data_IF_724010917734
#
_entry.id   IF_724010917734
#
_cell.length_a   1.000
_cell.length_b   1.000
_cell.length_c   1.000
_cell.angle_alpha   90.00
_cell.angle_beta   90.00
_cell.angle_gamma   90.00
#
_symmetry.space_group_name_H-M   'P 1'
#
loop_
_entity.id
_entity.type
_entity.pdbx_description
1 polymer ?
#
# COMPACT_ATOMS: atom_id res chain seq x y z
N UNK A 1 -29.68 -9.17 -22.22
CA UNK A 1 -28.75 -7.84 -21.78
C UNK A 1 -27.53 -8.53 -20.80
N UNK A 2 -25.91 -9.32 -21.53
CA UNK A 2 -25.49 -9.85 -21.14
C UNK A 2 -24.75 -8.83 -20.54
N UNK A 3 -24.92 -8.97 -18.94
CA UNK A 3 -23.98 -8.04 -18.02
C UNK A 3 -22.57 -8.32 -18.03
N UNK A 4 -22.12 -7.89 -19.13
CA UNK A 4 -20.28 -8.13 -18.50
C UNK A 4 -20.03 -7.39 -16.85
N UNK A 5 -19.43 -8.19 -16.12
CA UNK A 5 -19.42 -8.27 -14.87
C UNK A 5 -18.43 -7.27 -15.12
N UNK A 6 -18.94 -5.81 -14.49
CA UNK A 6 -18.01 -4.75 -14.01
C UNK A 6 -16.34 -4.92 -13.86
N UNK A 7 -15.44 -5.65 -13.84
CA UNK A 7 -14.27 -5.80 -14.15
C UNK A 7 -13.97 -4.13 -13.28
N UNK A 8 -14.04 -4.24 -11.77
CA UNK A 8 -13.80 -2.78 -11.47
C UNK A 8 -12.55 -2.71 -11.67
N UNK A 9 -11.99 -1.56 -12.03
CA UNK A 9 -10.63 -1.11 -12.11
C UNK A 9 -9.73 -1.38 -10.84
N UNK A 10 -8.23 -1.72 -10.96
CA UNK A 10 -7.31 -1.74 -10.07
C UNK A 10 -5.96 -0.32 -10.02
N UNK A 11 -6.09 0.10 -8.41
CA UNK A 11 -5.10 0.74 -8.19
C UNK A 11 -4.10 0.05 -7.44
N UNK A 12 -2.82 0.93 -7.90
CA UNK A 12 -1.34 -0.09 -6.88
C UNK A 12 -1.65 0.90 -5.57
N UNK A 13 -1.21 0.30 -4.44
CA UNK A 13 -0.35 0.48 -3.21
C UNK A 13 1.22 0.76 -3.81
N UNK A 14 1.76 1.40 -3.79
CA UNK A 14 3.39 1.20 -3.78
C UNK A 14 3.95 1.33 -2.56
N UNK A 15 4.48 1.63 -1.60
CA UNK A 15 5.69 2.35 -1.28
C UNK A 15 7.05 1.54 -1.44
N UNK A 16 7.77 2.43 -1.21
CA UNK A 16 9.43 3.04 -1.57
C UNK A 16 10.25 3.01 -0.23
N UNK A 17 11.18 2.31 -0.25
CA UNK A 17 12.41 3.10 0.64
C UNK A 17 12.82 4.52 0.14
N UNK A 18 12.50 4.92 1.14
CA UNK A 18 13.03 6.80 0.87
C UNK A 18 14.67 7.22 1.34
N UNK A 19 15.54 6.36 1.39
CA UNK A 19 16.87 6.58 1.91
C UNK A 19 17.62 5.66 1.30
N UNK A 20 19.01 6.18 1.23
CA UNK A 20 20.23 5.27 0.45
C UNK A 20 19.80 4.00 0.52
N UNK A 21 20.20 2.63 -0.27
CA UNK A 21 19.68 1.03 -0.16
C UNK A 21 21.35 0.79 0.13
N UNK A 22 20.99 -0.06 1.06
CA UNK A 22 22.08 -1.42 1.42
C UNK A 22 21.64 -2.77 1.09
N UNK A 23 22.29 -4.03 1.10
CA UNK A 23 21.72 -4.79 0.78
C UNK A 23 21.27 -5.57 1.72
N UNK A 24 21.44 -4.85 3.31
CA UNK A 24 20.65 -4.88 4.35
C UNK A 24 18.76 -4.73 4.56
N UNK A 25 18.82 -3.45 4.10
CA UNK A 25 17.47 -2.89 3.69
C UNK A 25 16.89 -3.72 3.05
N UNK A 26 17.12 -4.29 1.57
CA UNK A 26 17.25 -4.84 0.42
C UNK A 26 16.35 -6.14 1.03
N UNK A 27 17.21 -6.67 1.91
CA UNK A 27 17.11 -8.17 2.65
C UNK A 27 15.58 -7.80 3.40
N UNK A 28 15.43 -6.62 3.99
CA UNK A 28 14.52 -6.77 5.06
C UNK A 28 13.34 -5.96 4.42
N UNK A 29 13.25 -5.35 3.59
CA UNK A 29 11.89 -5.34 2.85
C UNK A 29 11.39 -6.43 2.25
N UNK A 30 12.32 -7.20 1.36
CA UNK A 30 11.94 -8.14 0.63
C UNK A 30 11.17 -9.42 1.76
N UNK A 31 12.11 -9.51 2.86
CA UNK A 31 11.45 -10.30 3.87
C UNK A 31 10.06 -9.84 4.39
N UNK A 32 9.76 -8.46 4.65
CA UNK A 32 8.83 -7.91 4.73
C UNK A 32 7.26 -8.33 4.17
N UNK A 33 7.33 -8.12 2.69
CA UNK A 33 6.45 -8.49 1.76
C UNK A 33 6.37 -10.12 1.76
N UNK A 34 7.40 -10.91 1.66
CA UNK A 34 7.42 -11.98 1.94
C UNK A 34 6.07 -13.00 3.06
N UNK A 35 6.37 -12.06 4.09
CA UNK A 35 6.04 -12.15 5.06
C UNK A 35 4.22 -11.78 5.25
N UNK A 36 4.37 -10.32 4.86
CA UNK A 36 3.04 -9.80 4.44
C UNK A 36 2.33 -10.84 3.27
N UNK A 37 3.19 -11.38 2.45
CA UNK A 37 2.27 -12.15 1.20
C UNK A 37 1.56 -13.53 1.27
N UNK A 38 2.25 -14.38 2.85
CA UNK A 38 1.69 -15.33 3.57
C UNK A 38 1.13 -15.36 4.62
N UNK A 39 0.56 -14.35 5.23
CA UNK A 39 -0.02 -13.71 6.37
C UNK A 39 -1.78 -14.26 6.15
N UNK A 40 -2.06 -14.00 5.17
CA UNK A 40 -3.81 -13.76 4.73
C UNK A 40 -3.60 -14.20 2.84
N UNK A 41 -5.07 -14.40 3.09
CA UNK A 41 -5.80 -14.06 1.86
C UNK A 41 -6.40 -13.03 1.31
N UNK A 42 -5.42 -12.15 0.10
CA UNK A 42 -5.69 -11.06 0.02
C UNK A 42 -6.61 -11.15 -1.09
N UNK A 43 -7.64 -9.84 -1.56
CA UNK A 43 -8.45 -9.40 -2.43
C UNK A 43 -8.31 -9.43 -4.27
N UNK A 44 -7.13 -9.20 -4.34
CA UNK A 44 -6.71 -9.55 -5.82
C UNK A 44 -5.69 -10.51 -6.14
N UNK A 45 -4.81 -9.94 -5.25
CA UNK A 45 -3.53 -11.07 -5.28
C UNK A 45 -2.78 -10.46 -4.21
N UNK A 46 -1.84 -11.48 -3.81
CA UNK A 46 -0.65 -10.93 -2.59
C UNK A 46 -0.21 -9.95 -2.96
N UNK A 47 1.20 -8.92 -1.88
CA UNK A 47 1.50 -7.84 -2.21
C UNK A 47 3.43 -8.70 -2.81
N UNK A 48 3.93 -7.77 -3.93
CA UNK A 48 4.81 -8.18 -4.15
C UNK A 48 5.96 -7.06 -4.46
N UNK A 49 7.32 -7.97 -4.08
CA UNK A 49 8.29 -7.07 -3.89
C UNK A 49 8.98 -6.56 -4.95
N UNK A 50 9.01 -5.17 -5.01
CA UNK A 50 10.02 -4.62 -5.91
C UNK A 50 10.98 -4.72 -5.60
N UNK A 51 12.65 -4.74 -6.47
CA UNK A 51 13.62 -4.22 -6.73
C UNK A 51 13.73 -4.15 -8.19
N UNK A 52 14.18 -2.70 -8.67
CA UNK A 52 14.28 -2.37 -9.44
C UNK A 52 14.67 -1.12 -9.24
N UNK A 53 15.84 -0.60 -11.10
CA UNK A 53 15.84 0.20 -11.11
C UNK A 53 14.86 1.38 -12.02
N UNK A 54 14.51 3.11 -11.79
CA UNK A 54 13.79 3.52 -12.50
C UNK A 54 14.34 3.95 -13.72
N UNK A 55 13.62 4.96 -14.43
CA UNK A 55 13.24 5.28 -15.70
C UNK A 55 14.60 6.81 -15.43
N UNK A 56 15.12 6.99 -14.15
CA UNK A 56 15.80 7.86 -14.02
C UNK A 56 17.26 7.49 -13.69
N UNK A 57 17.39 5.89 -13.54
CA UNK A 57 18.82 5.10 -13.15
C UNK A 57 18.58 5.21 -11.66
N UNK A 58 17.72 5.53 -10.53
CA UNK A 58 18.04 5.39 -9.68
C UNK A 58 16.76 4.00 -9.08
N UNK A 59 17.85 3.37 -7.91
CA UNK A 59 17.48 1.91 -7.40
C UNK A 59 16.35 2.26 -6.56
N UNK A 60 15.20 1.51 -6.72
CA UNK A 60 13.68 1.29 -6.12
C UNK A 60 14.19 0.55 -5.57
N UNK A 61 13.59 0.12 -3.73
CA UNK A 61 13.38 -1.27 -3.19
C UNK A 61 12.11 -0.85 -2.48
N UNK A 62 10.97 -1.96 -2.36
CA UNK A 62 10.02 -1.32 -1.91
C UNK A 62 8.91 -2.83 -2.14
N UNK A 63 7.22 -2.79 -2.31
CA UNK A 63 6.46 -3.31 -2.38
C UNK A 63 4.87 -2.74 -2.57
N UNK A 64 4.02 -3.51 -3.55
CA UNK A 64 3.24 -3.25 -4.29
C UNK A 64 1.58 -3.99 -3.68
N UNK A 65 0.80 -3.44 -3.92
CA UNK A 65 -0.53 -4.36 -3.52
C UNK A 65 -1.34 -4.17 -4.29
N UNK A 66 -2.06 -4.61 -5.41
CA UNK A 66 -2.89 -4.30 -5.55
C UNK A 66 -4.16 -4.25 -5.26
N UNK A 67 -5.35 -2.95 -4.96
CA UNK A 67 -6.97 -2.70 -4.68
C UNK A 67 -7.60 -2.33 -5.66
N UNK A 68 -9.25 -2.84 -5.59
CA UNK A 68 -10.00 -2.23 -6.32
C UNK A 68 -10.18 -0.28 -6.27
N UNK A 69 -10.17 0.29 -7.33
CA UNK A 69 -10.17 1.30 -7.04
C UNK A 69 -11.76 1.69 -6.81
N UNK A 70 -11.84 2.70 -5.78
CA UNK A 70 -13.15 3.65 -5.39
C UNK A 70 -13.31 4.47 -6.51
N UNK A 71 -12.41 5.31 -7.25
CA UNK A 71 -12.77 6.42 -8.38
C UNK A 71 -13.62 6.02 -9.07
N UNK A 72 -14.43 7.22 -9.08
CA UNK A 72 -15.44 7.38 -10.18
C UNK A 72 -14.69 6.57 -11.94
N UNK A 73 -15.35 5.47 -12.86
CA UNK A 73 -16.69 5.63 -12.40
C UNK A 73 -17.34 4.28 -11.69
N UNK A 74 -15.92 3.59 -11.17
CA UNK A 74 -16.11 2.27 -9.89
C UNK A 74 -17.03 2.76 -8.46
N UNK A 75 -17.86 1.61 -8.66
CA UNK A 75 -19.07 1.67 -7.18
C UNK A 75 -18.72 0.59 -6.54
N UNK A 76 -17.76 0.80 -5.22
CA UNK A 76 -17.69 -0.32 -4.58
C UNK A 76 -19.04 -0.60 -3.51
N UNK A 77 -18.70 -1.75 -3.25
CA UNK A 77 -19.42 -2.06 -1.94
C UNK A 77 -18.62 -1.91 -0.61
N UNK A 78 -19.99 -1.56 -0.09
CA UNK A 78 -19.41 -1.26 1.55
C UNK A 78 -18.32 -2.50 1.91
N UNK A 79 -18.73 -3.49 1.51
CA UNK A 79 -17.05 -4.96 2.22
C UNK A 79 -16.28 -4.93 1.52
N UNK A 80 -16.26 -4.55 -0.04
CA UNK A 80 -14.91 -4.37 -0.75
C UNK A 80 -14.53 -3.40 -0.64
N UNK A 81 -14.56 -2.50 -0.10
CA UNK A 81 -14.15 -0.80 0.39
C UNK A 81 -13.45 -0.99 1.56
N UNK A 82 -14.37 -1.90 2.80
CA UNK A 82 -13.18 -2.42 3.90
C UNK A 82 -12.50 -3.02 3.72
N UNK A 83 -12.51 -4.04 3.11
CA UNK A 83 -11.59 -5.34 2.56
C UNK A 83 -10.69 -4.32 2.47
N UNK A 84 -10.63 -3.44 1.11
CA UNK A 84 -9.34 -2.73 0.97
C UNK A 84 -8.27 -2.24 1.96
N UNK A 85 -9.27 -1.90 2.79
CA UNK A 85 -9.07 -0.77 4.08
C UNK A 85 -8.11 -1.35 4.80
N UNK A 86 -8.47 -2.59 4.91
CA UNK A 86 -8.43 -3.47 5.65
C UNK A 86 -6.87 -4.07 5.36
N UNK A 87 -7.05 -4.75 4.26
CA UNK A 87 -5.24 -5.19 4.15
C UNK A 87 -4.56 -3.90 3.59
N UNK A 88 -4.82 -2.54 3.17
CA UNK A 88 -3.89 -1.91 3.05
C UNK A 88 -3.27 -0.93 4.99
N UNK A 89 -4.43 -0.77 5.68
CA UNK A 89 -4.18 -0.55 7.11
C UNK A 89 -2.83 -1.84 7.60
N UNK A 90 -2.79 -3.15 7.25
CA UNK A 90 -2.20 -4.20 7.57
C UNK A 90 -0.57 -4.26 6.53
N UNK A 91 -0.79 -3.36 5.07
CA UNK A 91 0.41 -3.10 4.93
C UNK A 91 1.24 -1.69 5.62
N UNK A 92 0.31 -0.66 6.15
CA UNK A 92 0.78 0.42 6.65
C UNK A 92 1.46 -0.22 7.99
N UNK A 93 1.05 -0.75 9.04
CA UNK A 93 1.34 -1.26 10.53
C UNK A 93 2.42 -1.98 10.61
N UNK A 94 2.94 -3.26 8.96
CA UNK A 94 3.86 -3.64 8.92
C UNK A 94 5.58 -2.94 8.46
N UNK A 95 5.05 -1.98 7.63
CA UNK A 95 5.89 -1.08 7.16
C UNK A 95 6.42 0.09 8.23
N UNK A 96 5.54 0.60 9.17
CA UNK A 96 5.43 1.16 10.74
C UNK A 96 6.56 0.42 11.48
N UNK A 97 6.22 -0.88 11.66
CA UNK A 97 7.16 -1.65 12.60
C UNK A 97 8.65 -1.79 12.23
N UNK A 98 8.79 -1.97 10.80
CA UNK A 98 9.80 -2.56 10.17
C UNK A 98 10.69 -0.50 9.88
N UNK A 99 9.83 0.50 10.02
CA UNK A 99 10.77 1.43 9.92
C UNK A 99 11.24 1.72 11.46
N UNK A 100 10.36 1.98 12.46
CA UNK A 100 10.84 1.61 13.79
C UNK A 100 11.67 1.26 14.40
N UNK A 101 12.14 -0.56 14.04
CA UNK A 101 12.85 -1.12 14.00
C UNK A 101 14.18 -1.21 13.68
N UNK A 102 14.30 -0.73 12.24
CA UNK A 102 15.60 -0.50 11.51
C UNK A 102 16.27 0.37 10.93
N UNK A 103 14.68 1.48 11.49
CA UNK A 103 15.25 3.14 11.30
C UNK A 103 15.27 2.71 9.97
N UNK A 104 14.20 3.09 8.81
CA UNK A 104 14.01 2.96 7.61
C UNK A 104 12.54 3.60 6.84
N UNK A 105 13.30 5.14 6.52
CA UNK A 105 12.00 5.52 6.17
C UNK A 105 11.62 5.34 4.84
N UNK A 106 10.34 5.27 4.63
CA UNK A 106 9.36 4.81 3.45
C UNK A 106 8.27 5.91 2.85
N UNK A 107 8.45 5.73 2.06
CA UNK A 107 6.83 6.77 1.08
C UNK A 107 6.07 6.12 0.78
N UNK A 108 4.59 6.02 0.33
CA UNK A 108 3.72 5.87 -0.53
C UNK A 108 3.00 6.17 -1.42
N UNK A 109 2.51 5.97 -2.72
CA UNK A 109 1.81 6.15 -3.75
C UNK A 109 0.60 5.46 -3.91
N UNK A 110 -0.28 6.44 -4.17
CA UNK A 110 -1.20 5.45 -4.72
C UNK A 110 -1.28 6.05 -6.31
N UNK A 111 -0.97 4.58 -6.87
CA UNK A 111 -0.50 4.60 -8.13
C UNK A 111 0.57 4.98 -8.06
N UNK A 112 0.36 6.94 -9.07
CA UNK A 112 1.52 7.99 -9.35
C UNK A 112 1.36 8.85 -8.46
N UNK A 113 0.35 8.99 -7.58
CA UNK A 113 0.15 10.25 -6.50
C UNK A 113 0.85 9.60 -5.13
N UNK A 114 1.58 10.45 -4.63
CA UNK A 114 2.38 10.57 -3.39
C UNK A 114 0.78 10.56 -2.32
N UNK A 115 1.40 9.61 -1.00
CA UNK A 115 -0.13 9.87 -0.75
C UNK A 115 0.69 9.73 1.12
N UNK A 116 1.68 9.91 1.34
CA UNK A 116 2.41 10.41 2.74
C UNK A 116 3.68 9.54 3.23
N UNK A 117 4.57 9.23 4.41
CA UNK A 117 5.29 8.53 4.54
C UNK A 117 5.36 8.07 6.29
N UNK A 118 6.40 6.90 6.17
CA UNK A 118 6.62 6.81 7.39
C UNK A 118 7.95 6.85 7.68
N UNK A 119 8.43 7.53 8.45
CA UNK A 119 9.92 8.07 9.52
C UNK A 119 9.79 7.75 11.35
N UNK A 120 11.02 6.94 10.86
CA UNK A 120 11.09 6.26 12.42
C UNK A 120 9.73 5.81 13.42
N UNK A 121 9.56 4.92 12.28
CA UNK A 121 8.04 4.42 12.98
C UNK A 121 7.07 5.09 13.36
N UNK A 122 6.91 6.90 12.35
CA UNK A 122 5.82 7.67 12.52
C UNK A 122 5.27 7.49 11.12
N UNK A 123 4.07 7.45 11.42
CA UNK A 123 2.96 7.92 10.25
C UNK A 123 2.86 9.14 9.88
N UNK A 124 2.82 9.97 8.75
CA UNK A 124 2.93 10.91 8.48
C UNK A 124 1.19 11.59 8.72
N UNK A 125 1.44 12.64 8.45
CA UNK A 125 -0.44 13.61 8.73
C UNK A 125 -0.51 13.45 7.06
N UNK A 126 0.16 13.26 6.54
CA UNK A 126 -0.41 13.08 4.64
C UNK A 126 -1.03 11.62 4.47
N UNK A 127 -0.33 10.58 5.12
CA UNK A 127 -0.96 9.25 4.92
C UNK A 127 -2.01 9.01 5.86
N UNK A 128 -2.03 9.46 7.20
CA UNK A 128 -2.84 9.23 8.01
C UNK A 128 -3.81 9.78 8.05
N UNK A 129 -4.36 11.48 8.04
CA UNK A 129 -4.85 12.37 7.70
C UNK A 129 -5.61 12.33 6.17
N UNK A 130 -4.58 12.19 5.18
CA UNK A 130 -4.97 12.79 3.84
C UNK A 130 -5.72 11.33 2.99
N UNK A 131 -5.02 9.73 3.65
CA UNK A 131 -5.58 8.79 3.35
C UNK A 131 -6.47 8.03 3.90
N UNK A 132 -5.83 7.79 5.32
CA UNK A 132 -6.65 6.52 6.20
C UNK A 132 -8.13 6.89 6.73
N UNK A 133 -7.93 7.91 7.41
CA UNK A 133 -8.83 8.78 8.48
C UNK A 133 -9.91 9.06 7.59
N UNK A 134 -9.99 9.69 6.22
CA UNK A 134 -11.12 9.83 5.30
C UNK A 134 -11.83 8.52 4.74
N UNK A 135 -10.71 7.52 4.00
CA UNK A 135 -11.39 6.25 3.72
C UNK A 135 -12.32 5.78 4.91
N UNK A 136 -11.62 5.62 6.26
CA UNK A 136 -12.28 5.08 7.15
C UNK A 136 -13.86 5.92 7.54
N UNK A 137 -13.87 7.29 7.79
CA UNK A 137 -15.18 8.21 7.62
C UNK A 137 -15.77 7.85 6.07
N UNK A 138 -15.24 7.76 5.21
CA UNK A 138 -16.05 7.43 4.51
C UNK A 138 -16.40 6.14 3.92
N UNK A 139 -16.49 5.10 4.37
CA UNK A 139 -17.00 3.96 4.89
C UNK A 139 -18.10 3.65 6.08
N UNK A 140 -17.62 4.26 7.09
CA UNK A 140 -18.48 3.97 8.46
C UNK A 140 -19.43 5.43 8.27
N UNK A 141 -19.23 6.41 7.11
CA UNK A 141 -20.92 7.09 6.31
C UNK A 141 -21.67 6.26 5.86
N UNK A 142 -21.43 4.97 5.11
CA UNK A 142 -22.29 4.32 3.82
C UNK A 142 -23.16 3.13 4.96
N UNK A 143 -22.27 2.88 6.19
CA UNK A 143 -22.84 1.88 7.17
C UNK A 143 -23.86 2.21 7.87
#
# INVERSE_FOLDING_TARGET
MHSVPLEHEKQKLIFYVAQDLDQSIRSNVQQLVNELAASRIWSIAPPTFIDAIDEGGAEVVGGMLEIYSALQPNILSVDMDSKNLDEVEEIVCAVKKLSEKENISFEFQLDTTFVGAIDDGVVDRVLLEGLLVPWRNHINGKS
#
